data_IF_599603208658
#
_entry.id   IF_599603208658
#
_cell.length_a   1.000
_cell.length_b   1.000
_cell.length_c   1.000
_cell.angle_alpha   90.00
_cell.angle_beta   90.00
_cell.angle_gamma   90.00
#
_symmetry.space_group_name_H-M   'P 1'
#
loop_
_entity.id
_entity.type
_entity.pdbx_description
1 polymer ?
#
# COMPACT_ATOMS: atom_id res chain seq x y z
N UNK A 1 -7.22 -25.87 -44.00
CA UNK A 1 -7.27 -24.93 -43.82
C UNK A 1 -6.31 -24.70 -42.10
N UNK A 2 -5.50 -24.00 -42.01
CA UNK A 2 -4.83 -23.71 -40.48
C UNK A 2 -5.74 -23.29 -39.82
N UNK A 3 -5.99 -23.45 -38.57
CA UNK A 3 -6.50 -22.80 -37.27
C UNK A 3 -6.15 -21.10 -37.55
N UNK A 4 -7.24 -20.56 -37.18
CA UNK A 4 -7.02 -19.01 -36.42
C UNK A 4 -6.08 -18.52 -35.37
N UNK A 5 -5.84 -19.32 -34.31
CA UNK A 5 -4.67 -19.21 -33.33
C UNK A 5 -3.21 -18.65 -34.51
N UNK A 6 -2.74 -19.85 -35.30
CA UNK A 6 -1.77 -19.61 -35.95
C UNK A 6 -1.14 -18.43 -36.78
N UNK A 7 -2.15 -17.73 -37.44
CA UNK A 7 -2.35 -16.76 -38.22
C UNK A 7 -1.76 -15.24 -37.35
N UNK A 8 -2.07 -15.12 -36.03
CA UNK A 8 -2.26 -13.80 -35.08
C UNK A 8 -0.36 -14.07 -35.15
N UNK A 9 0.19 -15.17 -34.63
CA UNK A 9 1.25 -15.53 -33.92
C UNK A 9 2.42 -14.73 -35.43
N UNK A 10 1.65 -15.44 -36.68
CA UNK A 10 2.38 -15.16 -38.02
C UNK A 10 2.53 -13.74 -38.04
N UNK A 11 1.64 -13.06 -37.87
CA UNK A 11 1.40 -11.77 -38.21
C UNK A 11 1.96 -11.17 -36.79
N UNK A 12 2.12 -11.06 -35.67
CA UNK A 12 3.27 -10.88 -34.77
C UNK A 12 4.45 -11.29 -35.06
N UNK A 13 5.18 -11.64 -35.42
CA UNK A 13 6.47 -12.06 -35.83
C UNK A 13 6.81 -11.15 -37.14
N UNK A 14 5.87 -11.21 -38.12
CA UNK A 14 5.77 -10.19 -38.98
C UNK A 14 6.51 -8.77 -38.80
N UNK A 15 4.93 -8.08 -38.22
CA UNK A 15 4.98 -7.01 -37.19
C UNK A 15 6.97 -6.71 -36.20
N UNK A 16 7.56 -7.33 -35.61
CA UNK A 16 8.39 -7.83 -35.23
C UNK A 16 9.80 -7.83 -35.70
N UNK A 17 9.89 -8.41 -36.88
CA UNK A 17 10.69 -8.43 -37.98
C UNK A 17 10.73 -6.95 -38.50
N UNK A 18 9.49 -6.51 -38.82
CA UNK A 18 9.32 -5.36 -39.64
C UNK A 18 9.76 -3.55 -38.76
N UNK A 19 9.88 -4.05 -37.33
CA UNK A 19 10.07 -2.96 -36.48
C UNK A 19 11.52 -3.19 -36.41
N UNK A 20 11.85 -4.10 -36.24
CA UNK A 20 13.58 -4.15 -36.06
C UNK A 20 14.39 -3.70 -37.84
N UNK A 21 14.03 -4.25 -38.89
CA UNK A 21 14.43 -3.37 -39.60
C UNK A 21 14.02 -2.00 -39.79
N UNK A 22 12.91 -1.37 -39.59
CA UNK A 22 12.85 -0.26 -39.24
C UNK A 22 13.77 0.48 -38.34
N UNK A 23 14.19 0.21 -37.55
CA UNK A 23 15.35 0.31 -35.86
C UNK A 23 16.78 0.49 -36.61
N UNK A 24 17.11 -0.74 -37.72
CA UNK A 24 18.51 -0.44 -38.19
C UNK A 24 18.32 0.25 -39.33
N UNK A 25 17.36 0.51 -40.48
CA UNK A 25 17.27 1.82 -41.57
C UNK A 25 17.29 2.72 -40.76
N UNK A 26 16.78 3.10 -39.49
CA UNK A 26 16.97 4.52 -38.36
C UNK A 26 18.35 4.87 -38.04
N UNK A 27 19.09 3.90 -37.77
CA UNK A 27 20.25 3.80 -37.40
C UNK A 27 21.47 3.87 -38.39
N UNK A 28 20.85 3.79 -39.22
CA UNK A 28 21.96 3.81 -40.66
C UNK A 28 21.51 4.88 -41.29
N UNK A 29 20.85 5.41 -41.68
CA UNK A 29 20.37 6.40 -42.31
C UNK A 29 20.25 7.49 -41.91
N UNK A 30 21.56 8.16 -40.58
CA UNK A 30 21.94 9.55 -40.24
C UNK A 30 22.79 9.68 -41.17
N UNK A 31 22.59 11.16 -41.81
CA UNK A 31 24.01 11.38 -42.94
C UNK A 31 25.15 12.00 -41.97
N UNK A 32 26.60 12.38 -41.79
CA UNK A 32 27.34 12.86 -41.19
C UNK A 32 27.14 14.25 -41.59
N UNK A 33 26.86 14.81 -40.49
CA UNK A 33 26.56 16.69 -40.30
C UNK A 33 27.87 17.01 -41.02
N UNK A 34 28.17 17.59 -41.99
CA UNK A 34 29.21 18.69 -42.74
C UNK A 34 28.69 19.94 -42.27
N UNK A 35 29.38 20.56 -41.25
CA UNK A 35 29.68 21.71 -41.22
C UNK A 35 31.08 22.52 -41.26
N UNK A 36 31.76 23.15 -42.38
CA UNK A 36 33.19 23.60 -42.23
C UNK A 36 32.90 24.77 -41.61
N UNK A 37 34.09 24.66 -40.78
CA UNK A 37 34.60 26.18 -40.52
C UNK A 37 36.15 25.59 -39.66
N UNK A 38 36.89 26.28 -40.71
CA UNK A 38 38.65 26.36 -40.21
C UNK A 38 38.83 26.55 -38.89
N UNK A 39 39.56 26.11 -38.22
CA UNK A 39 40.85 26.61 -37.55
C UNK A 39 42.01 25.26 -36.99
N UNK A 40 42.99 25.31 -36.92
CA UNK A 40 43.84 24.59 -36.96
C UNK A 40 44.22 23.88 -35.15
N UNK A 41 44.31 22.78 -34.71
CA UNK A 41 45.57 22.20 -34.18
C UNK A 41 45.06 20.73 -33.75
N UNK A 42 46.36 20.51 -33.72
CA UNK A 42 46.59 19.09 -33.61
C UNK A 42 45.87 17.99 -32.70
N UNK A 43 45.64 16.55 -33.52
CA UNK A 43 45.95 15.45 -32.64
C UNK A 43 45.77 14.94 -31.27
N UNK A 44 44.32 14.40 -31.41
CA UNK A 44 44.36 12.92 -30.15
C UNK A 44 43.22 12.61 -30.11
N UNK A 45 42.28 12.03 -31.18
CA UNK A 45 40.66 11.63 -30.30
C UNK A 45 40.52 10.40 -31.52
N UNK A 46 41.66 9.75 -32.10
CA UNK A 46 40.87 8.94 -32.78
C UNK A 46 41.40 7.54 -31.79
N UNK A 47 41.84 7.50 -30.37
CA UNK A 47 42.29 6.30 -29.62
C UNK A 47 41.65 6.37 -28.26
N UNK A 48 40.38 7.06 -28.11
CA UNK A 48 40.02 7.10 -27.00
C UNK A 48 38.51 5.50 -27.22
N UNK A 49 37.87 5.65 -28.59
CA UNK A 49 36.25 5.35 -28.54
C UNK A 49 37.24 3.72 -28.55
N UNK A 50 37.99 3.48 -29.32
CA UNK A 50 38.27 1.26 -28.90
C UNK A 50 38.34 1.40 -27.09
N UNK A 51 38.83 1.96 -26.30
CA UNK A 51 39.12 2.28 -25.50
C UNK A 51 37.79 1.96 -24.46
N UNK A 52 37.29 3.03 -24.68
CA UNK A 52 36.02 2.85 -23.59
C UNK A 52 35.22 1.68 -24.39
N UNK A 53 34.38 1.53 -25.81
CA UNK A 53 34.36 -0.52 -26.08
C UNK A 53 34.86 -1.13 -24.89
N UNK A 54 36.08 -1.73 -25.26
CA UNK A 54 36.67 -2.69 -24.47
C UNK A 54 36.71 -2.38 -23.14
N UNK A 55 36.54 -0.90 -22.24
CA UNK A 55 35.67 -1.56 -21.06
C UNK A 55 34.76 -1.27 -20.65
N UNK A 56 33.25 -0.85 -21.29
CA UNK A 56 32.16 -0.96 -21.42
C UNK A 56 31.89 -2.94 -21.38
N UNK A 57 32.55 -3.81 -22.41
CA UNK A 57 32.69 -4.93 -22.41
C UNK A 57 33.29 -5.64 -21.15
N UNK A 58 34.13 -5.17 -21.04
CA UNK A 58 34.58 -5.54 -19.41
C UNK A 58 33.42 -5.53 -18.09
N UNK A 59 33.24 -4.32 -17.88
CA UNK A 59 31.60 -4.18 -17.24
C UNK A 59 30.81 -4.95 -16.92
N UNK A 60 30.26 -5.16 -18.53
CA UNK A 60 29.66 -5.77 -18.90
C UNK A 60 29.97 -7.28 -18.63
N UNK A 61 30.75 -8.14 -19.11
CA UNK A 61 31.35 -9.79 -18.36
C UNK A 61 30.95 -9.47 -16.88
N UNK A 62 32.14 -8.55 -16.46
CA UNK A 62 31.79 -8.74 -14.45
C UNK A 62 30.38 -8.84 -14.00
N UNK A 63 29.51 -7.89 -14.76
CA UNK A 63 28.15 -7.54 -14.60
C UNK A 63 27.86 -9.77 -14.76
N UNK A 64 27.49 -9.53 -15.74
CA UNK A 64 27.59 -11.43 -16.20
C UNK A 64 28.10 -11.89 -14.73
N UNK A 65 29.11 -12.07 -14.82
CA UNK A 65 29.46 -13.06 -13.61
C UNK A 65 28.75 -12.96 -12.41
N UNK A 66 28.47 -11.68 -12.01
CA UNK A 66 27.83 -11.09 -10.59
C UNK A 66 26.14 -12.28 -10.84
N UNK A 67 25.69 -12.08 -11.64
CA UNK A 67 24.37 -12.50 -11.91
C UNK A 67 24.68 -14.15 -12.23
N UNK A 68 25.81 -14.66 -12.68
CA UNK A 68 26.00 -16.30 -12.51
C UNK A 68 25.99 -16.71 -10.85
N UNK A 69 27.01 -15.57 -10.18
CA UNK A 69 27.18 -16.19 -8.54
C UNK A 69 25.61 -16.22 -8.20
N UNK A 70 24.85 -15.26 -8.43
CA UNK A 70 23.52 -15.05 -7.77
C UNK A 70 22.76 -16.12 -7.85
N UNK A 71 22.84 -16.71 -9.02
CA UNK A 71 21.97 -17.46 -9.35
C UNK A 71 22.41 -18.95 -8.85
N UNK A 72 23.75 -18.98 -8.85
CA UNK A 72 24.09 -20.28 -7.39
C UNK A 72 24.06 -19.99 -6.47
N UNK A 73 23.84 -18.91 -5.54
CA UNK A 73 23.70 -18.73 -4.52
C UNK A 73 21.78 -19.25 -4.24
N UNK A 74 21.41 -18.86 -5.37
CA UNK A 74 19.77 -19.24 -5.25
C UNK A 74 19.80 -20.61 -5.61
N UNK A 75 20.09 -21.34 -5.98
CA UNK A 75 20.29 -22.41 -6.25
C UNK A 75 20.42 -23.58 -5.12
N UNK A 76 21.93 -23.07 -4.37
CA UNK A 76 21.85 -23.62 -3.28
C UNK A 76 21.04 -23.61 -2.16
N UNK A 77 20.44 -22.27 -2.15
CA UNK A 77 19.73 -22.47 -0.72
C UNK A 77 17.97 -23.26 -1.07
N UNK A 78 17.86 -22.57 -2.28
CA UNK A 78 16.49 -23.85 -3.02
C UNK A 78 17.09 -25.41 -2.16
N UNK A 79 18.12 -25.88 -2.80
CA UNK A 79 18.37 -27.04 -2.91
C UNK A 79 18.19 -27.26 -1.25
N UNK A 80 18.69 -26.33 -0.09
CA UNK A 80 18.79 -26.32 1.09
C UNK A 80 16.90 -26.13 1.40
N UNK A 81 16.21 -25.85 1.27
CA UNK A 81 14.87 -25.85 0.97
C UNK A 81 14.27 -26.83 1.14
N UNK A 82 14.45 -27.61 0.24
CA UNK A 82 14.48 -28.60 -0.47
C UNK A 82 14.85 -30.17 0.84
N UNK A 83 15.45 -30.05 0.97
CA UNK A 83 16.29 -30.29 2.04
C UNK A 83 15.56 -30.42 3.29
N UNK A 84 15.20 -29.57 3.61
CA UNK A 84 14.58 -29.30 5.07
C UNK A 84 13.02 -29.86 5.03
N UNK A 85 12.38 -29.58 3.99
CA UNK A 85 10.72 -30.20 3.71
C UNK A 85 11.50 -31.33 3.34
N UNK A 86 11.88 -32.17 2.59
CA UNK A 86 12.03 -33.51 2.85
C UNK A 86 12.08 -34.28 4.18
N UNK A 87 12.76 -33.56 5.42
CA UNK A 87 13.02 -33.87 6.44
C UNK A 87 11.77 -33.89 7.35
N UNK A 88 10.58 -33.26 7.10
CA UNK A 88 9.54 -32.57 7.59
C UNK A 88 8.14 -33.10 6.97
N UNK A 89 8.76 -34.38 6.05
CA UNK A 89 7.78 -35.23 5.72
C UNK A 89 7.73 -36.61 6.24
N UNK A 90 8.77 -37.33 7.07
CA UNK A 90 8.70 -37.85 7.84
C UNK A 90 8.16 -38.40 9.10
N UNK A 91 6.76 -38.90 9.42
CA UNK A 91 6.34 -38.69 10.05
C UNK A 91 6.66 -39.51 11.64
N UNK A 92 6.45 -38.44 12.89
CA UNK A 92 7.14 -39.63 13.56
C UNK A 92 6.39 -40.82 14.36
N UNK A 93 6.63 -42.06 14.19
CA UNK A 93 6.58 -43.43 14.80
C UNK A 93 5.81 -42.85 16.03
N UNK A 94 4.74 -43.49 17.01
CA UNK A 94 4.44 -43.40 18.10
C UNK A 94 5.63 -44.05 19.14
N UNK A 95 5.50 -43.38 20.12
CA UNK A 95 5.62 -44.28 21.35
C UNK A 95 4.18 -44.01 22.12
N UNK A 96 4.14 -45.07 22.99
CA UNK A 96 2.75 -45.97 23.76
C UNK A 96 2.98 -44.90 25.24
N UNK A 97 1.80 -44.69 25.60
CA UNK A 97 1.14 -43.77 26.24
C UNK A 97 2.11 -44.05 28.09
N UNK A 98 2.37 -43.16 28.56
CA UNK A 98 2.08 -43.66 29.93
C UNK A 98 1.05 -42.08 30.48
N UNK A 99 -0.36 -42.41 31.36
CA UNK A 99 -1.09 -42.03 31.90
C UNK A 99 -0.41 -41.49 33.08
N UNK A 100 -0.26 -39.90 33.32
CA UNK A 100 -0.76 -38.73 34.43
C UNK A 100 -1.38 -38.10 33.68
N UNK A 101 -1.97 -37.33 34.24
CA UNK A 101 -3.15 -36.06 34.27
C UNK A 101 -2.11 -35.18 34.95
N UNK A 102 -1.35 -34.06 34.55
CA UNK A 102 -1.24 -33.05 34.43
C UNK A 102 -2.27 -31.49 33.63
N UNK A 103 -3.08 -31.06 34.26
CA UNK A 103 -4.04 -30.07 34.31
C UNK A 103 -3.18 -28.86 33.37
N UNK A 104 -2.40 -28.99 32.17
CA UNK A 104 -2.24 -28.20 31.84
C UNK A 104 -3.55 -27.05 31.35
N UNK A 105 -3.00 -25.64 31.71
CA UNK A 105 -4.34 -24.76 31.54
C UNK A 105 -4.41 -24.69 30.01
N UNK A 106 -5.63 -24.05 29.20
CA UNK A 106 -5.41 -24.31 27.62
C UNK A 106 -4.55 -22.72 27.53
N UNK A 107 -3.43 -23.34 26.49
CA UNK A 107 -2.92 -21.77 26.01
C UNK A 107 -3.72 -21.03 25.35
N UNK A 108 -3.99 -19.80 25.47
CA UNK A 108 -4.98 -19.02 24.76
C UNK A 108 -4.98 -19.22 23.25
N UNK A 109 -6.07 -19.75 22.89
CA UNK A 109 -6.21 -19.89 21.57
C UNK A 109 -6.09 -18.61 21.05
N UNK A 110 -4.99 -18.39 19.86
CA UNK A 110 -4.04 -17.48 19.04
C UNK A 110 -5.93 -17.15 18.28
N UNK A 111 -6.40 -15.48 17.88
CA UNK A 111 -7.41 -15.45 17.25
C UNK A 111 -7.14 -15.67 16.13
N UNK A 112 -8.45 -15.69 15.53
CA UNK A 112 -8.51 -16.15 13.93
C UNK A 112 -9.13 -14.73 13.66
N UNK A 113 -8.11 -14.23 12.51
CA UNK A 113 -8.45 -13.15 11.72
C UNK A 113 -8.70 -13.26 10.61
N UNK A 114 -9.85 -13.01 9.98
CA UNK A 114 -9.88 -12.95 8.45
C UNK A 114 -9.58 -12.00 8.01
N UNK A 115 -9.38 -12.15 6.24
CA UNK A 115 -9.15 -10.82 5.69
C UNK A 115 -10.05 -10.86 4.30
N UNK A 116 -11.19 -10.07 4.54
CA UNK A 116 -12.61 -9.38 3.81
C UNK A 116 -11.86 -8.91 2.76
N UNK A 117 -11.73 -9.41 1.44
CA UNK A 117 -11.73 -8.54 0.30
C UNK A 117 -13.25 -8.54 -0.94
N UNK A 118 -13.32 -7.24 -0.83
CA UNK A 118 -14.51 -6.59 -1.21
C UNK A 118 -14.03 -6.89 -3.25
N UNK A 119 -15.30 -6.81 -3.44
CA UNK A 119 -14.66 -7.17 -5.18
C UNK A 119 -16.02 -6.61 -5.79
N UNK A 120 -16.04 -6.60 -7.45
CA UNK A 120 -17.20 -5.80 -8.21
C UNK A 120 -17.12 -6.61 -9.15
N UNK A 121 -16.11 -5.85 -10.09
CA UNK A 121 -16.82 -5.99 -12.07
C UNK A 121 -15.06 -6.19 -12.08
N UNK A 122 -13.91 -6.32 -11.46
CA UNK A 122 -12.19 -6.32 -11.64
C UNK A 122 -12.13 -7.68 -12.02
N UNK A 123 -11.55 -8.50 -13.19
CA UNK A 123 -10.91 -9.57 -12.87
C UNK A 123 -9.60 -9.39 -12.30
N UNK A 124 -8.81 -8.15 -12.55
CA UNK A 124 -7.49 -7.32 -11.24
C UNK A 124 -8.14 -7.93 -10.02
N UNK A 125 -9.03 -8.58 -9.69
CA UNK A 125 -8.66 -9.44 -7.90
C UNK A 125 -8.08 -10.29 -8.13
N UNK A 126 -7.63 -10.53 -9.08
CA UNK A 126 -6.41 -11.92 -9.21
C UNK A 126 -4.98 -11.69 -8.61
N UNK A 127 -4.50 -10.50 -8.80
CA UNK A 127 -3.67 -10.10 -8.12
C UNK A 127 -3.31 -9.17 -6.94
N UNK A 128 -4.94 -9.24 -5.80
CA UNK A 128 -4.81 -9.07 -4.96
C UNK A 128 -4.76 -10.20 -4.22
N UNK A 129 -5.76 -11.58 -4.66
CA UNK A 129 -6.00 -12.72 -4.41
C UNK A 129 -4.62 -13.57 -3.56
N UNK A 130 -3.75 -13.18 -5.27
CA UNK A 130 -1.82 -14.27 -5.50
C UNK A 130 -1.65 -13.68 -4.69
N UNK A 131 -1.37 -11.79 -3.79
CA UNK A 131 -0.47 -11.87 -3.18
C UNK A 131 -1.10 -12.05 -1.41
N UNK A 132 -2.53 -11.95 -1.44
CA UNK A 132 -3.09 -12.65 0.03
C UNK A 132 -2.73 -14.06 0.15
N UNK A 133 -2.68 -14.82 -0.84
CA UNK A 133 -2.40 -15.81 -0.47
C UNK A 133 -0.95 -16.44 -0.31
N UNK A 134 -0.11 -16.05 -1.26
CA UNK A 134 1.28 -15.39 -0.94
C UNK A 134 1.85 -15.15 0.30
N UNK A 135 1.43 -13.95 1.23
CA UNK A 135 1.85 -13.75 2.52
C UNK A 135 1.52 -13.83 3.43
N UNK A 136 0.00 -14.24 3.69
CA UNK A 136 -0.41 -14.74 4.72
C UNK A 136 0.42 -15.78 5.56
N UNK A 137 0.16 -15.85 6.63
CA UNK A 137 0.71 -16.73 7.41
C UNK A 137 0.54 -17.63 7.84
N UNK A 138 -0.97 -18.05 7.84
CA UNK A 138 -1.80 -19.01 7.63
C UNK A 138 -2.98 -18.97 7.65
N UNK A 139 -3.73 -20.11 6.70
CA UNK A 139 -4.76 -20.51 6.36
C UNK A 139 -5.81 -19.87 7.39
N UNK A 140 -5.84 -20.87 8.43
CA UNK A 140 -6.69 -21.15 9.33
C UNK A 140 -6.39 -20.08 10.43
N UNK A 141 -6.01 -19.33 10.69
CA UNK A 141 -5.57 -18.37 11.28
C UNK A 141 -5.99 -16.92 10.40
N UNK A 142 -5.82 -16.81 9.49
CA UNK A 142 -6.31 -15.92 8.20
C UNK A 142 -7.15 -16.58 6.90
N UNK A 143 -8.70 -17.15 7.20
CA UNK A 143 -9.39 -17.36 6.17
C UNK A 143 -9.58 -16.46 5.07
N UNK A 144 -9.58 -16.21 3.56
CA UNK A 144 -9.81 -15.12 2.83
C UNK A 144 -11.38 -15.39 2.73
N UNK A 145 -11.91 -14.71 2.49
CA UNK A 145 -13.16 -14.16 2.34
C UNK A 145 -13.46 -12.97 1.24
N UNK A 146 -14.16 -13.89 -0.03
CA UNK A 146 -13.86 -12.21 -1.03
C UNK A 146 -15.54 -12.23 -1.29
N UNK A 147 -16.38 -11.09 -1.23
CA UNK A 147 -17.52 -10.64 -1.34
C UNK A 147 -17.38 -9.80 -2.62
N UNK A 148 -18.38 -10.66 -3.24
CA UNK A 148 -18.38 -10.03 -4.68
C UNK A 148 -19.59 -9.33 -4.77
N UNK A 149 -20.13 -8.15 -5.14
CA UNK A 149 -21.15 -7.19 -5.82
C UNK A 149 -21.05 -6.90 -7.05
N UNK A 150 -21.65 -6.32 -7.86
CA UNK A 150 -22.44 -6.53 -9.20
C UNK A 150 -22.36 -7.80 -10.03
N UNK A 151 -22.47 -9.02 -9.44
CA UNK A 151 -22.45 -10.07 -10.49
C UNK A 151 -21.76 -10.13 -11.55
N UNK A 152 -20.88 -10.15 -11.69
CA UNK A 152 -20.21 -9.83 -12.63
C UNK A 152 -19.38 -11.23 -13.05
N UNK A 153 -19.95 -11.71 -13.98
CA UNK A 153 -19.51 -13.22 -14.54
C UNK A 153 -17.96 -13.72 -14.49
N UNK A 154 -17.25 -12.89 -14.61
CA UNK A 154 -15.72 -12.83 -15.54
C UNK A 154 -14.95 -12.87 -13.86
N UNK A 155 -14.92 -12.15 -13.20
CA UNK A 155 -14.72 -11.61 -11.77
C UNK A 155 -15.17 -12.85 -10.96
N UNK A 156 -16.28 -13.57 -10.72
CA UNK A 156 -16.74 -14.56 -10.77
C UNK A 156 -16.21 -15.88 -10.85
N UNK A 157 -15.62 -16.04 -11.65
CA UNK A 157 -14.73 -16.91 -12.68
C UNK A 157 -13.40 -17.01 -11.90
N UNK A 158 -12.68 -15.89 -12.15
CA UNK A 158 -11.62 -15.25 -11.54
C UNK A 158 -10.89 -16.48 -9.86
N UNK A 159 -12.37 -15.55 -8.95
CA UNK A 159 -12.52 -15.73 -7.84
C UNK A 159 -12.69 -17.36 -7.35
N UNK A 160 -14.06 -18.22 -8.16
CA UNK A 160 -13.96 -19.33 -8.17
C UNK A 160 -12.85 -19.95 -8.52
N UNK A 161 -11.85 -19.57 -9.65
CA UNK A 161 -10.71 -20.61 -9.81
C UNK A 161 -9.52 -20.66 -8.77
N UNK A 162 -9.67 -20.10 -7.17
CA UNK A 162 -9.18 -20.34 -6.40
C UNK A 162 -9.67 -21.75 -5.28
N UNK A 163 -11.20 -22.22 -5.35
CA UNK A 163 -11.26 -23.37 -4.99
C UNK A 163 -11.44 -22.65 -3.83
N UNK A 164 -10.94 -24.33 -2.60
CA UNK A 164 -11.29 -24.18 -1.10
C UNK A 164 -10.37 -22.85 -0.51
N UNK A 165 -9.37 -22.31 -1.07
CA UNK A 165 -8.55 -21.41 -0.81
C UNK A 165 -8.97 -20.15 -0.39
N UNK A 166 -10.25 -19.64 -1.11
CA UNK A 166 -11.00 -18.45 -0.81
C UNK A 166 -12.44 -18.38 -0.75
N UNK A 167 -13.08 -17.93 0.19
CA UNK A 167 -14.53 -18.61 0.48
C UNK A 167 -15.51 -17.01 0.08
N UNK A 168 -16.07 -17.79 -1.13
CA UNK A 168 -16.85 -16.92 -2.01
C UNK A 168 -18.03 -16.31 -1.65
N UNK A 169 -18.29 -15.08 -1.28
CA UNK A 169 -19.43 -14.92 -0.83
C UNK A 169 -20.52 -14.13 -1.72
N UNK A 170 -21.33 -13.59 -2.09
CA UNK A 170 -22.21 -12.92 -2.99
C UNK A 170 -23.03 -12.18 -2.49
N UNK A 171 -22.80 -10.65 -2.71
CA UNK A 171 -24.40 -9.41 -2.75
C UNK A 171 -25.25 -10.19 -2.94
N UNK A 172 -26.52 -10.25 -2.35
CA UNK A 172 -28.09 -11.02 -2.54
C UNK A 172 -28.43 -9.98 -3.31
N UNK A 173 -28.95 -8.71 -3.07
CA UNK A 173 -29.23 -7.35 -3.40
C UNK A 173 -28.76 -6.83 -4.64
N UNK A 174 -28.75 -6.72 -5.61
CA UNK A 174 -28.29 -5.88 -6.68
C UNK A 174 -29.17 -4.84 -7.38
N UNK A 175 -30.31 -4.53 -7.17
CA UNK A 175 -31.43 -3.70 -7.10
C UNK A 175 -30.75 -2.39 -7.85
N UNK A 176 -31.73 -1.90 -8.01
CA UNK A 176 -30.98 0.10 -8.26
C UNK A 176 -31.11 0.32 -7.12
N UNK A 177 -30.87 0.91 -6.26
CA UNK A 177 -30.63 2.18 -5.19
C UNK A 177 -31.11 3.49 -5.64
N UNK A 178 -32.60 3.86 -4.98
CA UNK A 178 -33.02 5.10 -5.24
C UNK A 178 -31.51 6.43 -4.59
N UNK A 179 -31.47 7.17 -5.70
CA UNK A 179 -30.66 8.34 -5.32
C UNK A 179 -31.01 9.92 -5.23
N UNK A 180 -31.02 10.76 -4.83
CA UNK A 180 -31.41 12.27 -4.74
C UNK A 180 -31.03 12.18 -6.21
N UNK A 181 -31.57 13.67 -6.49
CA UNK A 181 -31.52 13.84 -8.48
C UNK A 181 -29.88 14.15 -8.14
N UNK A 182 -29.37 15.36 -7.64
CA UNK A 182 -27.93 15.72 -7.23
C UNK A 182 -27.33 14.63 -7.09
N UNK A 183 -27.73 13.58 -6.63
CA UNK A 183 -26.06 12.29 -6.09
C UNK A 183 -26.28 11.65 -7.34
N UNK A 184 -27.13 11.57 -8.48
CA UNK A 184 -26.76 10.51 -9.26
C UNK A 184 -25.71 10.08 -9.97
N UNK A 185 -24.86 11.11 -10.22
CA UNK A 185 -23.18 10.80 -10.55
C UNK A 185 -22.49 9.83 -9.75
N UNK A 186 -22.89 9.89 -8.41
CA UNK A 186 -22.32 9.54 -7.15
C UNK A 186 -22.82 8.20 -6.97
N UNK A 187 -23.79 7.47 -7.74
CA UNK A 187 -25.00 5.87 -7.59
C UNK A 187 -23.71 4.90 -7.32
N UNK A 188 -22.64 4.97 -7.90
CA UNK A 188 -21.35 3.72 -7.45
C UNK A 188 -21.31 4.14 -5.39
N UNK A 189 -21.34 5.39 -5.16
CA UNK A 189 -20.66 5.06 -3.69
C UNK A 189 -21.85 4.87 -2.94
N UNK A 190 -23.30 4.82 -3.13
CA UNK A 190 -24.26 4.05 -2.27
C UNK A 190 -24.07 2.49 -2.77
N UNK A 191 -24.15 2.01 -4.18
CA UNK A 191 -23.85 0.54 -4.09
C UNK A 191 -22.40 0.14 -3.02
N UNK A 192 -21.31 0.76 -3.17
CA UNK A 192 -20.26 0.13 -2.40
C UNK A 192 -20.81 0.60 -0.57
N UNK A 193 -21.40 1.53 -0.22
CA UNK A 193 -21.90 1.97 0.92
C UNK A 193 -22.98 0.68 1.74
N UNK A 194 -23.71 0.19 0.84
CA UNK A 194 -24.64 -1.15 0.87
C UNK A 194 -23.87 -2.44 0.79
N UNK A 195 -22.92 -2.46 -0.26
CA UNK A 195 -21.86 -3.62 -0.50
C UNK A 195 -21.18 -4.06 0.89
N UNK A 196 -20.61 -2.81 1.35
CA UNK A 196 -19.88 -2.97 2.96
C UNK A 196 -20.63 -3.37 4.10
N UNK A 197 -21.80 -2.77 4.13
CA UNK A 197 -22.74 -2.57 4.87
C UNK A 197 -23.49 -4.91 5.27
N UNK A 198 -23.18 -4.86 4.12
CA UNK A 198 -23.62 -6.28 3.99
C UNK A 198 -22.44 -7.27 4.25
N UNK A 199 -21.61 -7.32 3.72
CA UNK A 199 -20.28 -7.92 3.87
C UNK A 199 -19.59 -8.20 5.12
N UNK A 200 -19.61 -6.77 5.50
CA UNK A 200 -19.16 -6.92 7.20
C UNK A 200 -20.17 -7.55 8.45
N UNK A 201 -21.54 -7.46 7.96
CA UNK A 201 -22.93 -8.14 8.43
C UNK A 201 -22.62 -9.47 8.23
N UNK A 202 -21.78 -9.91 7.03
CA UNK A 202 -21.86 -11.28 6.92
C UNK A 202 -20.67 -11.64 8.30
N UNK A 203 -19.57 -11.02 8.47
CA UNK A 203 -18.30 -11.40 8.83
C UNK A 203 -18.52 -11.64 10.09
N UNK A 204 -19.43 -10.59 10.65
CA UNK A 204 -19.57 -10.25 12.24
C UNK A 204 -20.67 -11.12 12.85
N UNK A 205 -21.73 -11.32 11.92
CA UNK A 205 -22.90 -11.93 12.29
C UNK A 205 -23.01 -12.98 12.20
N UNK A 206 -23.00 -13.31 10.85
CA UNK A 206 -23.02 -14.69 10.23
C UNK A 206 -21.75 -15.72 11.13
N UNK A 207 -20.81 -15.44 10.28
CA UNK A 207 -19.57 -16.12 10.61
C UNK A 207 -18.98 -15.13 11.87
N UNK A 208 -19.05 -14.48 12.78
CA UNK A 208 -19.07 -14.40 14.29
C UNK A 208 -17.58 -14.33 14.55
N UNK A 209 -16.75 -13.44 13.75
CA UNK A 209 -15.64 -13.52 13.66
C UNK A 209 -15.81 -11.96 14.47
N UNK A 210 -14.48 -11.62 15.59
CA UNK A 210 -14.15 -10.80 16.84
C UNK A 210 -13.90 -9.44 16.17
N UNK A 211 -12.74 -10.07 14.61
CA UNK A 211 -12.24 -8.71 14.07
C UNK A 211 -11.55 -8.93 12.52
N UNK A 212 -11.68 -8.18 11.75
CA UNK A 212 -11.74 -8.60 10.57
C UNK A 212 -10.45 -7.60 9.99
N UNK A 213 -9.63 -8.08 9.09
CA UNK A 213 -9.03 -6.97 8.02
C UNK A 213 -9.70 -6.99 6.73
N UNK A 214 -9.86 -5.11 6.43
CA UNK A 214 -10.55 -5.37 5.40
C UNK A 214 -9.99 -4.60 4.25
N UNK A 215 -10.01 -5.33 3.21
CA UNK A 215 -9.21 -4.99 1.48
C UNK A 215 -10.15 -5.02 0.60
N UNK A 216 -9.58 -3.82 -0.77
CA UNK A 216 -10.43 -3.87 -2.00
C UNK A 216 -9.77 -4.58 -3.06
N UNK A 217 -10.18 -5.10 -3.89
CA UNK A 217 -9.71 -5.71 -4.98
C UNK A 217 -8.78 -5.29 -5.93
N UNK A 218 -8.52 -3.45 -5.70
CA UNK A 218 -7.43 -3.05 -6.50
C UNK A 218 -6.33 -2.75 -5.50
N UNK A 219 -5.94 -3.45 -3.87
CA UNK A 219 -5.02 -2.97 -3.20
C UNK A 219 -3.99 -4.33 -3.74
N UNK A 220 -2.71 -4.20 -3.63
CA UNK A 220 -1.69 -4.69 -3.36
C UNK A 220 -0.85 -4.89 -2.16
N UNK A 221 -0.79 -6.25 -1.33
CA UNK A 221 -0.54 -6.59 0.17
C UNK A 221 0.75 -6.53 -0.17
N UNK A 222 1.89 -6.18 0.81
CA UNK A 222 2.73 -6.55 1.20
C UNK A 222 3.34 -7.56 2.49
N UNK A 223 2.24 -7.17 3.31
CA UNK A 223 2.56 -8.10 4.61
C UNK A 223 1.68 -7.07 5.85
N UNK A 224 0.36 -8.05 5.87
CA UNK A 224 -0.52 -7.34 7.06
C UNK A 224 -0.50 -8.07 8.24
N UNK A 225 -0.28 -6.86 9.46
CA UNK A 225 -0.51 -6.83 10.44
C UNK A 225 -0.32 -5.42 11.15
N UNK A 226 -1.40 -4.47 11.00
CA UNK A 226 -1.93 -3.02 11.08
C UNK A 226 -3.33 -2.84 11.69
N UNK A 227 -3.74 -1.97 12.07
CA UNK A 227 -4.99 -1.22 12.53
C UNK A 227 -5.17 -0.77 10.86
N UNK A 228 -4.65 -0.01 10.42
CA UNK A 228 -4.30 0.60 9.06
C UNK A 228 -3.36 0.32 7.93
N UNK A 229 -3.15 -0.22 6.84
CA UNK A 229 -1.78 -1.14 6.20
C UNK A 229 -1.24 0.40 5.43
N UNK A 230 -2.32 1.63 5.32
CA UNK A 230 -1.73 2.88 4.56
C UNK A 230 -1.25 3.94 5.16
N UNK A 231 -0.14 4.69 4.07
CA UNK A 231 0.31 6.11 4.60
C UNK A 231 -0.25 7.22 3.43
N UNK A 232 -1.40 8.02 4.06
CA UNK A 232 -1.52 9.08 2.54
C UNK A 232 -0.42 9.53 1.95
N UNK A 233 0.49 9.95 2.62
CA UNK A 233 1.48 10.99 2.60
C UNK A 233 2.90 10.07 1.98
N UNK A 234 2.61 8.12 2.07
CA UNK A 234 3.88 7.62 1.78
C UNK A 234 4.68 7.40 0.23
N UNK A 235 4.41 8.59 -0.35
CA UNK A 235 5.74 8.62 -0.93
C UNK A 235 7.21 8.49 -0.70
N UNK A 236 8.14 7.92 -1.62
CA UNK A 236 9.19 7.14 -1.28
C UNK A 236 9.99 8.70 -0.52
N UNK A 237 9.88 9.58 -1.14
CA UNK A 237 10.76 10.75 -0.75
C UNK A 237 10.38 11.21 0.39
N UNK A 238 8.75 10.80 1.20
CA UNK A 238 8.21 11.22 2.36
C UNK A 238 8.42 10.50 3.34
N UNK A 239 9.42 9.30 3.22
CA UNK A 239 8.66 8.13 4.07
C UNK A 239 10.17 7.99 4.19
N UNK A 240 10.64 7.32 5.56
CA UNK A 240 12.04 6.96 6.16
C UNK A 240 11.69 5.42 5.88
N UNK A 241 12.46 5.10 4.62
CA UNK A 241 12.20 3.31 4.50
C UNK A 241 13.03 2.05 4.72
N UNK A 242 13.95 2.85 5.78
CA UNK A 242 14.92 2.34 6.38
C UNK A 242 14.23 1.97 8.06
N UNK A 243 13.01 2.52 8.41
CA UNK A 243 12.00 2.50 9.60
C UNK A 243 10.50 1.81 9.32
N UNK A 244 10.72 0.56 8.47
CA UNK A 244 9.72 0.15 8.31
C UNK A 244 8.41 -0.39 9.39
N UNK A 245 9.54 -0.52 10.25
CA UNK A 245 8.95 -0.90 11.95
C UNK A 245 8.26 0.17 12.36
N UNK A 246 8.49 1.83 12.09
CA UNK A 246 7.82 2.57 12.66
C UNK A 246 6.26 2.64 12.54
N UNK A 247 5.38 2.94 13.68
CA UNK A 247 3.93 2.97 13.31
C UNK A 247 3.82 4.41 14.49
N UNK A 248 2.88 5.07 13.73
CA UNK A 248 1.62 6.06 14.32
C UNK A 248 0.67 6.17 14.59
N UNK A 249 0.19 6.48 15.45
CA UNK A 249 -1.11 7.33 15.87
C UNK A 249 -1.46 8.37 14.61
N UNK A 250 -2.96 8.27 14.66
CA UNK A 250 -3.55 9.12 13.13
C UNK A 250 -5.27 9.25 13.65
N UNK A 251 -5.26 10.76 13.52
CA UNK A 251 -6.85 10.99 13.84
C UNK A 251 -7.55 10.72 12.39
N UNK A 252 -7.06 10.77 11.41
CA UNK A 252 -7.10 10.41 10.31
C UNK A 252 -7.57 9.13 9.94
N UNK A 253 -8.69 8.75 9.48
CA UNK A 253 -9.39 7.32 9.50
C UNK A 253 -8.70 7.24 7.83
N UNK A 254 -7.94 6.49 7.42
CA UNK A 254 -7.19 5.91 6.39
C UNK A 254 -7.85 5.30 5.57
N UNK A 255 -8.26 4.20 5.64
CA UNK A 255 -8.78 3.38 5.03
C UNK A 255 -8.05 2.03 4.43
N UNK A 256 -8.01 1.78 3.28
CA UNK A 256 -7.08 1.10 2.05
C UNK A 256 -6.05 0.41 2.91
N UNK A 257 -6.75 -1.07 3.39
CA UNK A 257 -6.29 -2.08 4.09
C UNK A 257 -6.10 -1.72 5.83
N UNK A 258 -7.34 -2.07 6.56
CA UNK A 258 -7.73 -1.45 7.57
C UNK A 258 -8.27 -2.91 8.32
N UNK A 259 -7.95 -2.83 9.68
CA UNK A 259 -8.85 -3.71 11.14
C UNK A 259 -9.75 -3.01 11.38
N UNK A 260 -10.83 -3.81 11.69
CA UNK A 260 -11.90 -3.44 12.36
C UNK A 260 -12.76 -4.36 13.28
N UNK A 261 -12.48 -4.21 14.43
CA UNK A 261 -13.35 -4.96 15.47
C UNK A 261 -14.90 -4.97 15.75
N UNK A 262 -15.49 -6.36 15.74
CA UNK A 262 -16.76 -6.32 16.34
C UNK A 262 -17.52 -5.87 16.98
N UNK A 263 -17.03 -5.55 18.34
CA UNK A 263 -17.55 -4.24 18.86
C UNK A 263 -17.64 -2.75 18.39
N UNK A 264 -16.39 -2.48 17.43
CA UNK A 264 -17.10 -1.25 17.04
C UNK A 264 -17.75 -1.14 15.65
N UNK A 265 -17.97 -2.44 15.11
CA UNK A 265 -19.13 -2.54 14.28
C UNK A 265 -20.74 -2.92 14.79
N UNK A 266 -20.59 -3.56 15.82
CA UNK A 266 -22.04 -2.96 16.49
C UNK A 266 -22.26 -2.01 17.11
N UNK A 267 -21.54 -1.05 16.92
CA UNK A 267 -22.27 0.73 17.28
C UNK A 267 -22.10 1.12 15.72
N UNK A 268 -21.14 0.90 15.27
CA UNK A 268 -21.38 1.80 13.33
C UNK A 268 -22.47 1.02 12.58
N UNK A 269 -23.06 -0.56 12.83
CA UNK A 269 -23.97 -1.14 11.82
C UNK A 269 -25.31 -0.08 11.76
N UNK A 270 -26.14 0.38 13.19
CA UNK A 270 -27.34 0.57 13.10
C UNK A 270 -27.32 2.15 12.65
N UNK A 271 -26.11 2.59 11.84
CA UNK A 271 -26.06 4.01 11.89
C UNK A 271 -25.42 4.28 10.51
N UNK A 272 -25.23 3.14 10.20
CA UNK A 272 -24.41 2.77 8.78
C UNK A 272 -25.11 3.97 7.80
N UNK A 273 -24.10 4.71 7.00
CA UNK A 273 -25.08 5.77 6.00
C UNK A 273 -25.21 5.04 4.39
N UNK A 274 -26.14 5.31 3.74
CA UNK A 274 -26.52 4.84 2.53
C UNK A 274 -25.59 5.52 1.76
N UNK A 275 -24.53 6.27 1.63
CA UNK A 275 -23.16 6.27 0.94
C UNK A 275 -22.26 7.34 1.65
N UNK A 276 -21.00 7.15 1.17
CA UNK A 276 -19.53 8.10 1.55
C UNK A 276 -19.38 7.07 2.98
N UNK A 277 -19.01 6.20 2.83
CA UNK A 277 -18.77 5.20 4.52
C UNK A 277 -17.94 5.80 5.06
N UNK A 278 -17.06 6.16 4.16
CA UNK A 278 -15.21 6.56 4.48
C UNK A 278 -15.49 8.23 5.20
N UNK A 279 -16.03 8.96 4.62
CA UNK A 279 -16.22 10.17 4.52
C UNK A 279 -16.93 10.36 6.01
N UNK A 280 -17.79 9.43 5.93
CA UNK A 280 -18.32 9.47 7.23
C UNK A 280 -17.86 8.87 8.37
N UNK A 281 -17.44 7.60 8.07
CA UNK A 281 -15.94 7.51 9.59
C UNK A 281 -14.84 8.19 9.67
N UNK A 282 -15.06 9.17 9.37
CA UNK A 282 -13.83 10.86 9.66
C UNK A 282 -14.92 11.60 10.20
N UNK A 283 -16.21 11.79 10.37
CA UNK A 283 -16.68 12.33 10.87
C UNK A 283 -16.43 12.73 12.71
N UNK A 284 -16.36 13.60 13.32
CA UNK A 284 -16.45 13.80 14.45
C UNK A 284 -17.24 12.80 15.49
N UNK A 285 -18.30 12.42 15.00
CA UNK A 285 -19.66 11.96 15.86
C UNK A 285 -19.13 10.40 15.81
N UNK A 286 -18.68 9.89 14.50
CA UNK A 286 -18.01 8.29 14.76
C UNK A 286 -16.51 8.17 14.72
N UNK A 287 -15.89 9.45 14.92
CA UNK A 287 -14.32 9.49 15.39
C UNK A 287 -14.32 9.87 16.82
N UNK A 288 -15.67 9.93 18.10
CA UNK A 288 -15.33 10.29 19.04
C UNK A 288 -14.23 9.96 19.78
N UNK A 289 -13.02 11.25 18.94
CA UNK A 289 -11.76 11.07 19.82
C UNK A 289 -10.91 9.84 19.69
N UNK A 290 -10.98 8.87 18.99
CA UNK A 290 -10.26 7.66 18.68
C UNK A 290 -9.46 8.03 17.46
N UNK A 291 -8.38 7.30 17.83
CA UNK A 291 -7.17 7.56 16.50
C UNK A 291 -6.82 6.25 15.77
N UNK A 292 -6.75 5.87 14.83
CA UNK A 292 -6.36 4.84 13.93
C UNK A 292 -4.86 4.21 14.38
N UNK A 293 -4.02 3.45 14.34
CA UNK A 293 -2.43 3.34 14.21
C UNK A 293 -2.73 3.52 12.20
N UNK A 294 -0.72 3.99 12.10
CA UNK A 294 -0.91 3.37 10.44
C UNK A 294 0.94 3.27 10.49
N UNK A 295 1.52 3.01 9.68
CA UNK A 295 2.68 3.03 9.42
C UNK A 295 3.67 4.30 8.78
N UNK A 296 4.49 4.00 9.13
CA UNK A 296 5.26 4.85 8.33
C UNK A 296 5.98 4.68 6.63
N UNK A 297 6.05 3.43 6.11
CA UNK A 297 5.88 3.20 4.91
C UNK A 297 4.91 2.01 4.70
N UNK A 298 3.84 2.37 3.72
CA UNK A 298 2.74 1.50 3.27
C UNK A 298 2.77 0.35 3.01
N UNK A 299 1.87 -0.67 3.60
CA UNK A 299 1.45 -2.11 3.54
C UNK A 299 0.74 -2.15 2.59
N UNK A 300 0.04 -1.41 1.96
CA UNK A 300 -1.06 -1.39 0.85
C UNK A 300 -0.08 -0.71 -0.26
N UNK A 301 -0.69 -0.83 -1.59
CA UNK A 301 -0.66 -0.41 -2.67
C UNK A 301 -2.30 -0.01 -3.85
N UNK A 302 -2.65 0.86 -3.66
CA UNK A 302 -3.37 0.66 -4.95
C UNK A 302 -3.09 1.11 -6.87
N UNK A 303 -3.34 0.26 -7.01
CA UNK A 303 -3.66 0.01 -9.16
C UNK A 303 -4.61 0.50 -9.34
N UNK A 304 -5.37 0.35 -8.92
CA UNK A 304 -6.66 1.02 -8.99
C UNK A 304 -7.13 2.20 -9.96
N UNK A 305 -6.73 2.79 -11.42
CA UNK A 305 -7.18 4.05 -11.65
C UNK A 305 -8.46 4.59 -12.08
N UNK A 306 -9.71 3.66 -12.50
CA UNK A 306 -10.92 3.34 -12.63
C UNK A 306 -11.59 3.47 -11.05
N UNK A 307 -12.08 3.94 -10.97
CA UNK A 307 -13.36 3.91 -9.81
C UNK A 307 -14.24 4.88 -9.38
N UNK A 308 -15.52 4.65 -8.77
CA UNK A 308 -16.53 5.67 -8.36
C UNK A 308 -16.04 6.99 -7.74
N UNK A 309 -14.31 7.20 -7.17
CA UNK A 309 -13.67 8.19 -7.47
C UNK A 309 -13.12 8.98 -8.64
N UNK A 310 -13.36 8.55 -10.09
CA UNK A 310 -12.89 8.74 -11.19
C UNK A 310 -11.06 8.94 -10.95
N UNK A 311 -10.49 8.59 -10.01
CA UNK A 311 -8.97 8.41 -9.89
C UNK A 311 -8.85 9.87 -9.41
N UNK A 312 -9.32 10.35 -8.81
CA UNK A 312 -9.21 11.97 -8.42
C UNK A 312 -8.01 12.18 -7.63
N UNK A 313 -7.50 11.24 -6.67
CA UNK A 313 -6.08 11.23 -6.14
C UNK A 313 -4.89 10.43 -6.70
N UNK A 314 -5.48 9.62 -7.95
CA UNK A 314 -4.65 8.64 -8.16
C UNK A 314 -3.02 9.00 -9.16
N UNK A 315 -3.49 10.43 -9.75
CA UNK A 315 -2.53 10.29 -11.07
C UNK A 315 -1.47 11.21 -10.19
N UNK A 316 -2.11 11.66 -9.02
CA UNK A 316 -1.44 12.73 -8.40
C UNK A 316 -0.61 12.17 -6.93
N UNK A 317 -0.81 11.34 -6.37
CA UNK A 317 -0.80 10.92 -4.96
C UNK A 317 -0.92 9.29 -5.11
N UNK A 318 -1.40 8.60 -4.83
CA UNK A 318 -2.00 7.38 -4.93
C UNK A 318 -0.83 6.37 -5.64
N UNK A 319 -0.17 6.30 -7.01
CA UNK A 319 0.30 5.95 -8.23
C UNK A 319 1.78 5.75 -7.38
N UNK A 320 2.38 7.00 -6.49
CA UNK A 320 3.86 7.10 -6.19
C UNK A 320 4.10 6.67 -4.47
N UNK A 321 3.03 5.90 -4.11
CA UNK A 321 2.79 5.67 -2.53
C UNK A 321 4.09 4.08 -2.54
N UNK A 322 5.22 4.60 -1.46
CA UNK A 322 5.90 3.30 -1.47
C UNK A 322 5.44 2.11 -1.17
N UNK A 323 5.51 1.05 -1.78
CA UNK A 323 4.87 -0.33 -1.05
C UNK A 323 6.24 -0.68 -0.16
N UNK A 324 5.91 -1.08 1.25
CA UNK A 324 7.22 -1.95 1.98
C UNK A 324 7.41 -3.15 1.69
N UNK A 325 8.99 -3.42 1.16
CA UNK A 325 9.42 -4.55 0.75
C UNK A 325 9.87 -5.85 1.70
N UNK A 326 10.14 -5.04 2.86
CA UNK A 326 10.87 -5.93 4.16
C UNK A 326 9.73 -6.46 5.02
N UNK A 327 9.77 -7.36 5.28
CA UNK A 327 9.06 -8.37 6.46
C UNK A 327 9.64 -7.58 7.68
N UNK A 328 8.31 -7.10 8.55
CA UNK A 328 8.51 -6.78 10.18
C UNK A 328 7.77 -7.90 10.60
N UNK A 329 8.36 -8.36 11.83
CA UNK A 329 7.81 -9.19 12.98
C UNK A 329 6.83 -8.46 13.99
N UNK A 330 5.80 -7.95 13.95
CA UNK A 330 5.29 -6.80 14.62
C UNK A 330 4.83 -8.04 15.67
N UNK A 331 4.47 -8.72 15.62
CA UNK A 331 4.09 -9.63 16.97
C UNK A 331 5.19 -10.13 17.99
N UNK A 332 6.30 -9.39 17.60
CA UNK A 332 7.67 -9.50 18.64
C UNK A 332 8.35 -8.50 18.87
N UNK A 333 7.54 -6.81 18.13
CA UNK A 333 8.02 -5.56 18.47
C UNK A 333 7.37 -5.42 20.17
N UNK A 334 7.70 -4.64 20.71
CA UNK A 334 7.26 -3.61 21.86
C UNK A 334 6.45 -2.72 21.24
N UNK A 335 5.12 -2.56 21.48
CA UNK A 335 4.03 -1.43 20.39
C UNK A 335 3.22 -0.75 21.78
N UNK A 336 4.00 -1.44 22.68
CA UNK A 336 3.57 0.01 24.30
C UNK A 336 3.45 1.58 23.43
N UNK A 337 4.18 1.69 22.83
CA UNK A 337 4.70 3.69 22.67
C UNK A 337 3.12 3.91 21.94
N UNK A 338 1.90 2.79 20.76
CA UNK A 338 0.99 3.20 20.62
C UNK A 338 0.15 3.53 21.21
N UNK A 339 0.17 2.82 23.06
CA UNK A 339 -1.48 3.46 23.55
C UNK A 339 -1.17 4.96 24.00
N UNK A 340 -1.94 5.81 23.99
CA UNK A 340 -2.67 7.23 23.69
C UNK A 340 -1.35 7.53 24.67
N UNK A 341 -1.54 7.86 26.01
CA UNK A 341 -0.78 8.13 27.17
C UNK A 341 0.80 8.58 26.58
N UNK A 342 1.54 7.01 26.22
CA UNK A 342 2.50 7.13 25.97
C UNK A 342 2.77 7.35 24.96
N UNK A 343 2.45 7.13 23.95
CA UNK A 343 2.24 8.46 22.65
C UNK A 343 2.65 9.63 23.08
N UNK A 344 1.49 10.00 23.63
CA UNK A 344 1.73 11.78 23.83
C UNK A 344 2.73 12.03 24.54
N UNK A 345 3.08 11.35 25.41
CA UNK A 345 4.42 11.80 26.43
C UNK A 345 5.36 11.49 25.46
N UNK A 346 5.71 11.27 24.48
CA UNK A 346 7.05 11.16 23.63
C UNK A 346 6.08 11.86 22.71
N UNK A 347 5.57 11.57 21.74
CA UNK A 347 5.62 12.37 20.49
C UNK A 347 5.83 13.52 20.28
N UNK A 348 4.64 13.91 21.43
CA UNK A 348 4.47 15.60 21.45
C UNK A 348 5.66 16.49 22.03
N UNK A 349 6.48 16.08 22.92
CA UNK A 349 7.51 17.17 23.84
C UNK A 349 8.39 16.92 22.18
N UNK A 350 8.79 15.53 21.87
CA UNK A 350 9.69 15.34 20.41
C UNK A 350 9.45 16.48 19.42
N UNK A 351 8.25 16.63 18.72
CA UNK A 351 7.11 17.93 17.83
C UNK A 351 8.06 18.95 18.46
N UNK A 352 7.29 19.60 19.34
CA UNK A 352 7.55 20.66 20.04
C UNK A 352 8.76 21.08 20.85
N UNK A 353 10.04 20.09 20.74
CA UNK A 353 11.30 20.38 20.86
C UNK A 353 11.99 20.83 20.21
N UNK A 354 11.59 20.42 18.61
CA UNK A 354 12.19 20.29 17.27
C UNK A 354 12.15 22.03 17.35
N UNK A 355 13.42 22.37 16.29
CA UNK A 355 13.63 23.80 16.43
C UNK A 355 12.62 24.42 14.78
N UNK A 356 11.66 25.54 15.33
CA UNK A 356 11.03 25.84 14.44
C UNK A 356 11.78 26.45 12.87
N UNK A 357 11.64 26.40 11.56
CA UNK A 357 11.41 26.66 10.67
C UNK A 357 10.66 27.18 9.60
N UNK A 358 10.96 28.20 8.72
CA UNK A 358 10.21 28.75 7.40
C UNK A 358 10.28 27.39 6.52
N UNK A 359 9.07 27.43 5.73
CA UNK A 359 9.11 27.10 4.35
C UNK A 359 10.20 26.98 3.37
N UNK A 360 10.45 28.31 3.25
CA UNK A 360 11.65 28.77 2.49
C UNK A 360 12.93 28.39 2.79
N UNK A 361 13.20 28.17 3.57
CA UNK A 361 14.37 27.78 5.13
C UNK A 361 14.61 26.17 4.39
N UNK A 362 13.14 25.19 4.67
CA UNK A 362 13.38 23.65 4.48
C UNK A 362 13.30 23.70 2.65
N UNK A 363 13.57 24.55 1.85
CA UNK A 363 13.34 24.64 0.48
C UNK A 363 14.88 25.00 0.13
N UNK A 364 15.16 25.83 0.43
CA UNK A 364 16.63 26.35 0.48
C UNK A 364 18.18 25.25 0.35
N UNK A 365 18.61 25.56 -0.11
CA UNK A 365 20.11 25.03 0.03
C UNK A 365 20.95 25.15 0.85
N UNK A 366 20.49 25.92 2.23
CA UNK A 366 21.16 25.88 3.32
C UNK A 366 21.95 24.21 3.77
N UNK A 367 22.72 24.19 4.21
CA UNK A 367 23.10 23.03 4.98
C UNK A 367 22.51 21.60 5.47
N UNK A 368 22.43 20.89 5.18
CA UNK A 368 21.64 19.92 5.93
C UNK A 368 21.79 19.24 7.21
N UNK A 369 21.03 20.66 8.50
CA UNK A 369 21.52 20.29 9.75
C UNK A 369 20.95 19.14 10.16
N UNK A 370 21.58 18.06 10.63
CA UNK A 370 21.15 17.18 11.38
C UNK A 370 19.96 17.20 12.43
N UNK A 371 19.02 16.21 12.49
CA UNK A 371 17.81 16.28 12.79
C UNK A 371 16.31 16.71 12.60
N UNK A 372 15.27 16.26 13.58
CA UNK A 372 14.08 17.04 13.03
C UNK A 372 13.50 18.44 13.23
N UNK A 373 12.78 18.85 12.24
CA UNK A 373 12.55 20.50 12.24
C UNK A 373 10.43 20.60 12.72
N UNK A 374 10.03 21.78 12.98
CA UNK A 374 8.83 22.02 13.22
C UNK A 374 8.40 23.13 11.98
N UNK A 375 7.53 22.92 11.28
CA UNK A 375 7.09 24.03 10.61
C UNK A 375 5.34 24.52 11.33
N UNK A 376 5.36 25.50 11.30
CA UNK A 376 3.95 26.23 12.25
C UNK A 376 3.11 26.53 11.34
N UNK A 377 1.71 26.00 11.79
CA UNK A 377 0.68 27.08 10.36
C UNK A 377 -0.32 27.19 11.59
N UNK A 378 -0.96 28.40 11.36
CA UNK A 378 -1.97 28.77 12.15
C UNK A 378 -3.53 28.76 11.61
N UNK A 379 -3.32 27.83 10.90
CA UNK A 379 -4.91 28.18 10.41
C UNK A 379 -5.14 27.12 8.98
N UNK A 380 -6.74 27.06 8.68
CA UNK A 380 -6.61 26.14 7.15
C UNK A 380 -5.81 26.42 6.55
N UNK A 381 -5.58 27.58 6.02
CA UNK A 381 -5.44 28.11 4.25
C UNK A 381 -4.03 27.97 4.77
N UNK A 382 -3.17 28.70 5.85
CA UNK A 382 -1.55 28.25 5.96
C UNK A 382 -1.32 26.67 6.05
N UNK A 383 -2.31 25.91 6.58
CA UNK A 383 -1.83 24.13 6.35
C UNK A 383 -2.12 24.23 5.02
N UNK A 384 -2.86 24.20 3.99
CA UNK A 384 -3.24 24.09 2.73
C UNK A 384 -2.28 24.32 1.72
N UNK A 385 -1.43 25.54 2.33
CA UNK A 385 -0.60 26.27 1.69
C UNK A 385 0.78 25.67 1.73
N UNK A 386 1.00 25.33 2.82
CA UNK A 386 2.42 24.83 3.01
C UNK A 386 2.48 23.14 2.84
N UNK A 387 1.02 22.41 2.74
CA UNK A 387 1.28 21.08 2.07
C UNK A 387 1.07 20.99 0.72
N UNK A 388 1.15 22.01 -0.08
CA UNK A 388 0.86 22.03 -1.51
C UNK A 388 2.69 22.47 -1.28
N UNK A 389 3.00 23.20 -1.12
CA UNK A 389 4.40 23.63 -1.51
C UNK A 389 5.64 22.61 -0.74
N UNK A 390 5.68 21.92 0.20
CA UNK A 390 5.91 20.62 0.26
C UNK A 390 5.31 19.18 -0.01
N UNK A 391 4.71 19.06 -1.14
CA UNK A 391 3.95 18.33 -1.64
C UNK A 391 2.98 16.72 -1.06
N UNK A 392 2.69 17.27 0.05
CA UNK A 392 1.81 16.42 0.81
C UNK A 392 0.48 16.54 0.43
N UNK A 393 -0.73 15.54 1.18
CA UNK A 393 -2.26 15.83 0.59
C UNK A 393 -2.90 16.95 1.05
N UNK A 394 -3.24 17.66 0.68
CA UNK A 394 -3.95 19.16 1.17
C UNK A 394 -5.48 19.03 1.90
N UNK A 395 -5.84 18.26 1.35
CA UNK A 395 -7.14 18.08 1.83
C UNK A 395 -7.67 17.36 3.11
N UNK A 396 -8.47 18.05 3.80
CA UNK A 396 -8.76 18.24 5.12
C UNK A 396 -10.04 17.49 5.42
N UNK A 397 -10.57 16.29 6.35
CA UNK A 397 -11.77 15.97 6.68
C UNK A 397 -12.60 16.11 7.52
N UNK A 398 -13.32 16.60 8.33
CA UNK A 398 -13.93 17.45 9.57
C UNK A 398 -12.60 18.22 10.32
N UNK A 399 -11.96 18.93 9.33
CA UNK A 399 -10.52 19.06 9.81
C UNK A 399 -9.14 18.45 10.58
N UNK A 400 -9.74 17.45 9.99
CA UNK A 400 -8.37 16.56 10.36
C UNK A 400 -7.81 16.53 8.79
N UNK A 401 -6.21 16.60 8.85
CA UNK A 401 -5.41 16.45 7.84
C UNK A 401 -4.95 14.83 7.70
N UNK A 402 -4.46 14.65 6.64
CA UNK A 402 -4.35 12.92 6.19
C UNK A 402 -3.05 12.52 6.73
N UNK A 403 -2.89 11.53 7.37
CA UNK A 403 -2.08 11.39 8.41
C UNK A 403 -1.83 12.24 9.49
N UNK A 404 -2.40 12.65 9.97
CA UNK A 404 -2.22 14.01 10.89
C UNK A 404 -3.02 13.10 12.61
N UNK A 405 -2.11 13.50 13.36
CA UNK A 405 -1.82 13.37 15.17
C UNK A 405 -2.25 14.42 15.55
N UNK A 406 -3.64 14.67 16.25
CA UNK A 406 -3.76 16.13 16.61
C UNK A 406 -3.51 17.43 15.81
N UNK A 407 -3.26 17.19 14.74
CA UNK A 407 -3.20 18.16 14.19
C UNK A 407 -1.50 18.27 12.93
N UNK A 408 -0.89 17.33 13.82
CA UNK A 408 0.40 17.24 13.82
C UNK A 408 0.51 16.13 12.71
N UNK A 409 1.29 16.87 11.40
CA UNK A 409 1.45 15.54 10.11
C UNK A 409 2.97 15.55 10.12
N UNK A 410 3.43 14.14 10.41
CA UNK A 410 4.71 13.62 10.07
C UNK A 410 5.31 13.37 8.99
N UNK A 411 6.35 13.73 8.12
CA UNK A 411 7.01 13.27 7.00
C UNK A 411 8.48 12.88 7.31
N UNK A 412 8.75 13.05 6.14
CA UNK A 412 10.27 13.33 5.41
C UNK A 412 10.45 14.32 4.30
N UNK A 413 11.26 15.37 4.29
CA UNK A 413 11.69 16.29 3.34
C UNK A 413 13.07 16.29 3.35
N UNK A 414 13.36 15.83 2.13
CA UNK A 414 14.96 16.00 1.56
C UNK A 414 15.99 14.96 2.91
N UNK A 415 15.42 13.99 3.11
CA UNK A 415 16.06 13.26 3.85
C UNK A 415 16.25 13.67 5.20
N UNK A 416 15.26 15.01 5.73
CA UNK A 416 15.00 15.01 7.07
C UNK A 416 13.76 15.05 7.88
N UNK A 417 13.29 14.75 8.83
CA UNK A 417 11.94 14.60 9.45
C UNK A 417 11.73 15.78 9.88
N UNK A 418 10.26 16.07 9.48
CA UNK A 418 9.36 17.59 9.48
C UNK A 418 8.01 16.97 10.52
N UNK A 419 8.00 18.26 11.13
CA UNK A 419 6.85 17.86 11.61
C UNK A 419 6.01 19.22 11.02
N UNK A 420 4.66 19.01 9.81
CA UNK A 420 3.49 20.07 10.16
C UNK A 420 2.81 20.33 11.46
N UNK A 421 2.87 21.01 11.94
CA UNK A 421 2.37 21.35 13.63
C UNK A 421 1.42 22.41 13.70
N UNK A 422 0.34 22.62 14.50
CA UNK A 422 -0.57 23.51 14.79
C UNK A 422 0.25 24.36 16.25
N UNK A 423 -0.35 25.51 16.72
CA UNK A 423 0.90 25.72 17.75
C UNK A 423 0.59 24.95 18.93
N UNK A 424 1.20 25.17 20.03
CA UNK A 424 1.62 24.29 21.15
C UNK A 424 0.26 23.69 22.05
N UNK A 425 -0.68 24.94 22.08
CA UNK A 425 -1.72 25.08 22.72
C UNK A 425 -3.05 24.47 22.00
N UNK A 426 -2.68 24.16 20.59
CA UNK A 426 -4.18 23.37 20.46
C UNK A 426 -4.81 22.68 21.04
N UNK A 427 -6.29 23.03 21.07
CA UNK A 427 -7.17 22.68 21.73
C UNK A 427 -8.23 21.60 21.06
N UNK A 428 -8.33 21.57 19.64
CA UNK A 428 -8.69 20.50 18.55
C UNK A 428 -9.60 20.90 17.26
N UNK A 429 -9.51 20.04 16.45
CA UNK A 429 -10.05 20.35 14.98
C UNK A 429 -11.34 20.97 15.03
N UNK A 430 -11.11 22.33 13.90
CA UNK A 430 -12.31 22.45 13.00
C UNK A 430 -13.18 22.14 12.07
N UNK A 431 -14.52 21.14 12.55
CA UNK A 431 -15.01 20.48 11.56
C UNK A 431 -15.32 20.93 10.33
N UNK A 432 -15.36 22.30 9.98
CA UNK A 432 -15.53 22.94 9.28
C UNK A 432 -14.21 23.25 7.81
N UNK A 433 -13.47 22.74 7.94
CA UNK A 433 -12.01 22.86 7.68
C UNK A 433 -12.18 21.25 6.45
N UNK A 434 -12.25 22.19 5.37
CA UNK A 434 -12.39 20.79 4.23
C UNK A 434 -11.81 21.53 2.75
#
# INVERSE_FOLDING_TARGET
MMPKQSRWALWGAALFLAWNGLLLLFLWGRPPSSSLSSSSSSSSSSSRLPSELIRLAQDAEAELERQKELLRQIHRLSGLWERRRRRQKTPPTLPTLPTKTSLASPSPEEPVLPVLVLACDRSTVRRCLDKLLRYRPSARRHPLIVSQDCGHAETAAVIASYGDAVAHIRQPDLSDIPVPPEHRKFQGYYRIARHYRWALGQVFRTFRYRAAIVVEDDLEVATLWCVSAWNDNGREQMVDVTQAELLYRTDFFPGLGWLLLAELWDELEPKWPRAFWDDWMRQPEQRRGRSCVRPEVSRTMTFGRKGVSHGQFFDQYLKFIKLNDRFVPFTRLDLSYLKKDEYERSFLPRVYSAPEVRVEELQGNRRRELGAVRLQYSGRDAFKAFAKALGLMDDLKSGVPRAGYRGIVSFVYRGRRVYLAPPRDWTGYDPTWS
#
